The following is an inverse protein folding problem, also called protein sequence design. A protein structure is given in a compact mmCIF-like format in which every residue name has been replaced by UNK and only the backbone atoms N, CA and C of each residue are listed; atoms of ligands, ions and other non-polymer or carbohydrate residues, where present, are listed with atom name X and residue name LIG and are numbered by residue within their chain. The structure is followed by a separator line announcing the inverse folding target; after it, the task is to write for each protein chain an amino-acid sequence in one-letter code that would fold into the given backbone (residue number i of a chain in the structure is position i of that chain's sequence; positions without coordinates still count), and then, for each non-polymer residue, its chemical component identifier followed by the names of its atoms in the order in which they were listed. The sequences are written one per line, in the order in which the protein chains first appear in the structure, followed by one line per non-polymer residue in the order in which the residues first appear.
data_IF_673959880546
#
_entry.id   IF_673959880546
#
_cell.length_a   1.000
_cell.length_b   1.000
_cell.length_c   1.000
_cell.angle_alpha   90.00
_cell.angle_beta   90.00
_cell.angle_gamma   90.00
#
_symmetry.space_group_name_H-M   'P 1'
#
loop_
_entity.id
_entity.type
_entity.pdbx_description
1 polymer ?
#
# COMPACT_ATOMS: atom_id res chain seq x y z
N UNK A 1 -4.76 24.35 7.67
CA UNK A 1 -5.34 24.55 6.02
C UNK A 1 -6.16 24.45 5.72
N UNK A 2 -6.56 24.73 5.15
CA UNK A 2 -7.82 24.53 3.87
C UNK A 2 -7.05 22.98 3.28
N UNK A 3 -8.21 21.77 2.46
CA UNK A 3 -7.91 20.74 2.04
C UNK A 3 -6.60 21.01 0.82
N UNK A 4 -6.72 21.93 0.05
CA UNK A 4 -6.68 22.38 -1.27
C UNK A 4 -4.66 22.24 -1.13
N UNK A 5 -4.33 23.19 0.07
CA UNK A 5 -3.47 23.68 0.37
C UNK A 5 -2.58 22.43 1.30
N UNK A 6 -3.16 21.57 1.99
CA UNK A 6 -2.72 20.51 2.43
C UNK A 6 -2.27 19.65 1.54
N UNK A 7 -2.96 19.39 0.52
CA UNK A 7 -3.08 18.29 -0.68
C UNK A 7 -1.74 18.89 -1.24
N UNK A 8 -1.60 20.09 -1.85
CA UNK A 8 -0.32 20.26 -2.16
C UNK A 8 0.75 20.04 -1.39
N UNK A 9 1.17 20.32 -0.19
CA UNK A 9 2.23 20.77 0.48
C UNK A 9 2.76 18.98 0.85
N UNK A 10 1.19 18.38 1.07
CA UNK A 10 1.34 16.46 0.78
C UNK A 10 2.26 15.90 -0.19
N UNK A 11 1.98 16.64 -1.25
CA UNK A 11 2.59 15.90 -2.72
C UNK A 11 4.09 16.49 -3.05
N UNK A 12 3.75 17.64 -2.19
CA UNK A 12 5.80 17.78 -2.63
C UNK A 12 6.25 17.09 -1.46
N UNK A 13 6.08 16.99 -0.53
CA UNK A 13 6.65 16.58 0.57
C UNK A 13 7.17 14.83 -0.24
N UNK A 14 6.36 14.25 -0.12
CA UNK A 14 6.26 12.45 -1.23
C UNK A 14 6.97 13.04 -2.73
N UNK A 15 7.16 13.92 -3.18
CA UNK A 15 7.78 13.97 -4.68
C UNK A 15 9.34 13.88 -4.89
N UNK A 16 9.65 15.00 -3.54
CA UNK A 16 10.91 15.47 -3.50
C UNK A 16 11.68 14.10 -2.82
N UNK A 17 12.65 13.69 -3.34
CA UNK A 17 13.84 12.58 -2.84
C UNK A 17 15.31 13.14 -2.33
N UNK A 18 15.09 14.62 -2.85
CA UNK A 18 16.22 15.32 -2.47
C UNK A 18 16.44 16.34 -1.17
N UNK A 19 17.34 17.00 -0.57
CA UNK A 19 17.00 18.05 -0.12
C UNK A 19 16.02 19.06 -0.56
N UNK A 20 15.42 19.48 0.34
CA UNK A 20 14.71 21.11 -0.36
C UNK A 20 14.82 21.44 0.94
N UNK A 21 15.82 22.59 1.21
CA UNK A 21 15.60 23.84 2.17
C UNK A 21 14.53 24.66 2.33
N UNK A 22 14.10 25.06 0.95
CA UNK A 22 12.64 25.95 0.98
C UNK A 22 11.56 25.46 1.64
N UNK A 23 11.49 23.70 1.23
CA UNK A 23 10.76 23.18 2.13
C UNK A 23 10.46 22.79 3.65
N UNK A 24 12.11 22.41 4.14
CA UNK A 24 12.67 22.31 5.63
C UNK A 24 11.98 23.15 6.28
N UNK A 25 12.26 24.67 5.72
CA UNK A 25 11.50 26.13 6.81
C UNK A 25 9.97 25.94 6.40
N UNK A 26 9.53 25.92 5.46
CA UNK A 26 8.07 25.89 5.03
C UNK A 26 7.48 24.74 6.61
N UNK A 27 7.98 23.56 6.61
CA UNK A 27 7.20 22.47 7.15
C UNK A 27 7.74 22.89 8.71
N UNK A 28 8.70 23.36 9.04
CA UNK A 28 9.46 24.28 10.14
C UNK A 28 8.84 25.28 10.86
N UNK A 29 8.00 25.83 9.97
CA UNK A 29 7.10 27.17 9.92
C UNK A 29 5.47 26.55 10.38
N UNK A 30 5.16 25.33 9.95
CA UNK A 30 3.90 24.64 10.47
C UNK A 30 3.70 24.78 11.62
N UNK A 31 2.27 25.12 12.08
CA UNK A 31 1.61 25.28 13.66
C UNK A 31 1.00 23.34 13.66
N UNK A 32 1.16 23.34 15.09
CA UNK A 32 0.33 21.84 15.81
C UNK A 32 -0.94 21.27 14.84
N UNK A 33 -1.63 22.49 14.17
CA UNK A 33 -3.36 22.37 13.76
C UNK A 33 -2.65 21.80 12.14
N UNK A 34 -2.05 22.35 11.65
CA UNK A 34 -1.61 22.42 10.18
C UNK A 34 -0.53 20.64 10.19
N UNK A 35 0.04 20.70 11.22
CA UNK A 35 0.60 19.32 11.26
C UNK A 35 -0.40 18.21 11.57
N UNK A 36 -1.63 18.40 12.24
CA UNK A 36 -2.52 17.39 12.11
C UNK A 36 -3.11 16.98 10.76
N UNK A 37 -3.63 18.25 10.18
CA UNK A 37 -4.28 18.39 9.18
C UNK A 37 -3.72 17.46 7.96
N UNK A 38 -2.09 17.61 7.81
CA UNK A 38 -1.68 17.15 7.38
C UNK A 38 -1.40 15.40 7.64
N UNK A 39 -1.29 15.49 8.48
CA UNK A 39 -0.84 13.83 9.03
C UNK A 39 -2.24 12.95 9.09
N UNK A 40 -3.52 13.41 9.15
CA UNK A 40 -4.96 13.15 8.77
C UNK A 40 -5.54 12.92 7.67
N UNK A 41 -4.65 14.00 6.43
CA UNK A 41 -4.24 13.93 5.38
C UNK A 41 -3.90 12.78 4.49
N UNK A 42 -2.92 12.70 5.09
CA UNK A 42 -1.58 11.48 4.76
C UNK A 42 -2.46 10.05 4.78
N UNK A 43 -2.67 9.67 6.20
CA UNK A 43 -3.98 8.30 6.22
C UNK A 43 -5.18 8.97 5.73
N UNK A 44 -5.86 9.35 5.56
CA UNK A 44 -7.02 9.08 4.55
C UNK A 44 -6.40 8.99 2.62
N UNK A 45 -5.49 9.21 2.48
CA UNK A 45 -5.21 9.01 1.17
C UNK A 45 -4.09 7.79 1.54
N UNK A 46 -4.08 7.02 2.41
CA UNK A 46 -2.97 5.90 2.69
C UNK A 46 -1.83 6.16 1.94
N UNK A 47 -1.26 7.00 2.31
CA UNK A 47 0.21 7.26 1.77
C UNK A 47 0.79 7.78 3.11
N UNK A 48 0.56 7.73 4.71
CA UNK A 48 1.13 7.75 5.81
C UNK A 48 2.68 6.76 5.91
N UNK A 49 2.58 6.16 5.72
CA UNK A 49 4.32 5.56 5.52
C UNK A 49 4.83 5.79 4.80
N UNK A 50 4.79 6.77 3.61
CA UNK A 50 5.86 6.95 2.24
C UNK A 50 6.02 8.63 3.01
N UNK A 51 4.74 8.77 3.70
CA UNK A 51 4.98 10.27 4.10
C UNK A 51 5.94 10.27 5.13
N UNK A 52 6.03 9.55 6.23
CA UNK A 52 6.90 9.23 7.89
C UNK A 52 8.10 8.61 7.37
N UNK A 53 8.52 8.01 6.34
CA UNK A 53 9.82 7.73 5.26
C UNK A 53 10.61 8.99 4.93
N UNK A 54 9.48 9.92 4.41
CA UNK A 54 10.20 10.60 3.35
C UNK A 54 10.85 12.16 4.34
N UNK A 55 9.88 12.14 5.69
CA UNK A 55 10.34 12.79 6.49
C UNK A 55 11.63 12.57 7.56
N UNK A 56 11.79 11.42 7.81
CA UNK A 56 12.87 10.53 8.14
C UNK A 56 14.22 10.37 7.14
N UNK A 57 13.68 10.49 6.31
CA UNK A 57 15.23 10.50 5.09
C UNK A 57 16.02 11.53 3.98
N UNK A 58 14.65 12.55 4.05
CA UNK A 58 15.14 13.55 3.48
C UNK A 58 14.77 14.82 4.65
N UNK A 59 13.65 15.28 5.07
CA UNK A 59 13.70 15.84 5.72
C UNK A 59 14.06 15.99 7.27
N UNK A 60 15.33 15.26 7.83
CA UNK A 60 15.75 14.62 9.08
C UNK A 60 16.27 16.23 10.07
N UNK A 61 15.47 17.41 9.82
CA UNK A 61 15.75 18.82 10.21
C UNK A 61 14.71 19.54 10.63
N UNK A 62 13.43 18.52 10.60
CA UNK A 62 12.21 19.53 10.82
C UNK A 62 11.52 18.77 12.13
N UNK A 63 10.93 19.74 13.02
CA UNK A 63 10.33 19.53 13.95
C UNK A 63 9.01 19.22 14.06
N UNK A 64 9.17 17.74 14.39
CA UNK A 64 7.65 17.08 14.19
C UNK A 64 6.93 17.52 15.03
N UNK A 65 5.64 17.88 15.91
CA UNK A 65 5.35 17.35 16.86
C UNK A 65 5.01 15.91 17.24
N UNK A 66 5.51 15.69 18.85
CA UNK A 66 5.67 13.99 18.70
C UNK A 66 4.64 13.34 18.93
N UNK A 67 3.49 13.56 19.22
CA UNK A 67 2.55 12.86 19.26
C UNK A 67 1.85 12.74 17.53
N UNK A 68 2.43 13.26 16.99
CA UNK A 68 1.79 13.29 14.81
C UNK A 68 3.31 11.98 14.84
N UNK A 69 4.17 12.96 14.92
CA UNK A 69 5.45 11.70 14.86
C UNK A 69 5.35 9.82 14.73
N UNK A 70 4.62 9.99 16.19
CA UNK A 70 4.48 8.47 16.94
C UNK A 70 3.37 7.99 15.80
N UNK A 71 1.98 9.25 15.66
CA UNK A 71 0.77 8.57 14.43
C UNK A 71 1.86 8.34 13.46
N UNK A 72 2.63 8.70 12.60
CA UNK A 72 2.81 7.96 11.60
C UNK A 72 3.94 6.47 11.56
N UNK A 73 4.83 7.18 12.58
CA UNK A 73 5.66 6.56 12.56
C UNK A 73 4.74 4.61 12.94
N UNK A 74 3.27 4.86 13.46
CA UNK A 74 2.93 3.28 14.28
C UNK A 74 2.15 3.27 12.78
N UNK A 75 1.81 3.93 11.46
CA UNK A 75 1.08 3.97 10.23
C UNK A 75 2.54 3.29 8.97
N UNK A 76 3.14 3.57 9.57
CA UNK A 76 4.15 2.85 9.07
C UNK A 76 4.55 1.34 9.03
N UNK A 77 5.07 1.34 10.22
CA UNK A 77 4.57 -0.45 11.08
C UNK A 77 3.79 -0.93 10.92
N UNK A 78 2.83 -0.77 11.40
CA UNK A 78 1.55 -0.90 10.80
C UNK A 78 1.03 -1.75 9.09
N UNK A 79 1.51 -0.73 8.39
CA UNK A 79 1.98 -1.18 7.28
C UNK A 79 3.11 -2.56 6.48
N UNK A 80 3.60 -2.21 7.37
CA UNK A 80 4.46 -3.36 7.26
C UNK A 80 4.49 -4.38 7.92
N UNK A 81 3.89 -4.33 9.27
CA UNK A 81 3.43 -5.93 9.59
C UNK A 81 2.33 -6.84 8.90
N UNK A 82 1.42 -5.64 8.26
CA UNK A 82 0.15 -6.03 6.89
C UNK A 82 0.69 -6.90 5.63
N UNK A 83 1.58 -6.10 5.50
CA UNK A 83 1.77 -6.30 4.01
C UNK A 83 3.06 -7.85 4.20
N UNK A 84 3.81 -7.65 5.51
CA UNK A 84 4.53 -9.13 5.80
C UNK A 84 3.79 -10.24 5.67
N UNK A 85 2.64 -10.41 6.25
CA UNK A 85 1.28 -11.04 6.33
C UNK A 85 0.89 -11.26 4.31
N UNK A 86 0.69 -10.40 4.10
CA UNK A 86 0.20 -10.52 3.00
C UNK A 86 1.48 -11.52 2.13
N UNK A 87 2.38 -10.76 1.79
CA UNK A 87 3.69 -11.35 1.01
C UNK A 87 3.95 -13.10 1.19
N UNK A 88 3.72 -13.11 2.93
CA UNK A 88 3.58 -14.80 3.12
C UNK A 88 2.40 -15.61 2.63
N UNK A 89 1.46 -15.44 2.68
CA UNK A 89 0.04 -15.46 1.89
C UNK A 89 0.35 -15.64 0.30
N UNK A 90 0.84 -14.86 -0.39
CA UNK A 90 0.98 -14.78 -1.58
C UNK A 90 2.22 -15.84 -2.16
N UNK A 91 2.97 -15.90 -1.26
CA UNK A 91 4.36 -17.02 -1.48
C UNK A 91 3.54 -18.25 -1.34
N UNK A 92 2.68 -18.31 -0.57
CA UNK A 92 2.00 -19.68 -0.39
C UNK A 92 1.25 -20.10 -1.26
N UNK A 93 0.56 -18.99 -2.26
CA UNK A 93 -0.44 -19.45 -3.31
C UNK A 93 0.72 -19.59 -4.53
N UNK A 94 1.37 -18.90 -4.92
CA UNK A 94 2.40 -18.51 -5.89
C UNK A 94 2.90 -19.97 -6.09
N UNK A 95 3.19 -20.74 -4.75
CA UNK A 95 4.12 -22.01 -4.48
C UNK A 95 2.96 -22.81 -5.18
N UNK A 96 2.00 -23.37 -4.47
CA UNK A 96 1.04 -23.59 -5.00
C UNK A 96 0.21 -24.11 -6.23
N UNK A 97 0.31 -23.03 -6.49
CA UNK A 97 -0.14 -22.67 -8.02
C UNK A 97 0.67 -23.46 -9.27
N UNK A 98 2.05 -23.00 -8.80
CA UNK A 98 3.21 -23.48 -9.20
C UNK A 98 3.52 -24.97 -9.68
N UNK A 99 3.05 -25.87 -8.66
CA UNK A 99 2.73 -26.92 -8.82
C UNK A 99 2.05 -27.46 -9.09
N UNK A 100 0.37 -26.80 -9.57
CA UNK A 100 0.17 -27.41 -10.61
C UNK A 100 -0.19 -26.56 -11.95
N UNK A 101 1.22 -26.26 -12.36
CA UNK A 101 1.40 -25.22 -13.40
C UNK A 101 0.69 -24.37 -13.58
N UNK A 102 -0.14 -23.47 -12.84
CA UNK A 102 -0.83 -22.59 -12.92
C UNK A 102 0.64 -21.29 -13.00
N UNK A 103 0.56 -20.78 -14.82
CA UNK A 103 1.29 -19.66 -14.25
C UNK A 103 0.80 -18.25 -13.77
N UNK A 104 1.61 -17.12 -13.19
CA UNK A 104 0.70 -16.37 -12.40
C UNK A 104 1.91 -15.08 -12.77
N UNK A 105 1.05 -13.72 -12.80
CA UNK A 105 1.52 -12.40 -12.53
C UNK A 105 0.96 -11.71 -11.38
N UNK A 106 2.09 -11.75 -10.60
CA UNK A 106 1.82 -10.83 -9.39
C UNK A 106 1.73 -9.58 -10.10
N UNK A 107 0.70 -8.89 -9.23
CA UNK A 107 -0.53 -7.42 -9.70
C UNK A 107 -0.27 -6.39 -8.49
N UNK A 108 0.13 -4.62 -9.61
CA UNK A 108 -0.68 -3.75 -8.67
C UNK A 108 0.37 -3.57 -6.79
N UNK A 109 -0.25 -3.71 -5.71
CA UNK A 109 0.77 -3.54 -4.64
C UNK A 109 1.68 -4.28 -4.67
N UNK A 110 1.32 -5.00 -4.45
CA UNK A 110 2.86 -6.47 -4.49
C UNK A 110 3.72 -6.43 -5.28
N UNK A 111 3.87 -6.10 -6.63
CA UNK A 111 4.46 -6.23 -7.73
C UNK A 111 5.22 -4.41 -6.91
N UNK A 112 4.42 -3.16 -7.20
CA UNK A 112 4.79 -1.87 -6.67
C UNK A 112 5.79 -1.81 -5.46
N UNK A 113 5.37 -2.34 -4.18
CA UNK A 113 5.97 -2.03 -3.32
C UNK A 113 7.82 -2.62 -2.85
N UNK A 114 7.98 -3.51 -3.76
CA UNK A 114 9.34 -3.76 -3.71
C UNK A 114 9.95 -2.81 -4.88
N UNK A 115 9.37 -3.10 -6.01
CA UNK A 115 9.98 -2.56 -7.46
C UNK A 115 10.08 -0.67 -7.46
N UNK A 116 8.56 -0.34 -7.18
CA UNK A 116 8.76 1.01 -6.84
C UNK A 116 8.64 1.88 -6.03
N UNK A 117 8.58 1.54 -4.77
CA UNK A 117 8.22 2.26 -3.76
C UNK A 117 10.33 2.02 -2.67
N UNK A 118 10.69 0.54 -3.46
CA UNK A 118 11.73 0.12 -2.63
C UNK A 118 12.03 -0.51 -1.20
N UNK A 119 10.82 -0.78 -0.30
CA UNK A 119 10.55 -0.67 0.70
C UNK A 119 9.03 -0.98 0.84
N UNK A 120 8.65 -2.59 1.26
CA UNK A 120 7.14 -2.89 1.29
C UNK A 120 6.41 -2.07 2.02
N UNK A 121 7.00 -1.40 3.00
CA UNK A 121 6.65 -1.27 4.45
C UNK A 121 5.66 0.23 3.22
N UNK A 122 6.34 1.43 2.83
CA UNK A 122 5.54 1.99 1.96
C UNK A 122 4.36 2.45 0.98
N UNK A 123 3.99 1.15 0.76
CA UNK A 123 2.70 0.44 -0.22
C UNK A 123 2.00 0.31 0.79
N UNK A 124 0.94 1.11 1.65
CA UNK A 124 -0.16 0.43 2.41
C UNK A 124 -1.15 -0.28 1.23
N UNK A 125 -1.43 -1.45 1.90
CA UNK A 125 -2.22 -2.51 1.14
C UNK A 125 -2.78 -3.38 2.03
N UNK A 126 -3.74 -3.63 1.44
CA UNK A 126 -5.27 -4.62 1.84
C UNK A 126 -5.03 -5.78 1.62
N UNK A 127 -5.07 -6.13 0.24
CA UNK A 127 -5.01 -7.75 -0.49
C UNK A 127 -3.58 -7.41 -1.70
N UNK A 128 -3.37 -8.80 -2.60
CA UNK A 128 -2.97 -8.86 -3.46
C UNK A 128 -3.44 -9.62 -4.19
N UNK A 129 -3.56 -8.80 -5.40
CA UNK A 129 -4.09 -9.14 -6.95
C UNK A 129 -3.29 -9.76 -7.63
N UNK A 130 -3.72 -11.08 -8.21
CA UNK A 130 -2.74 -12.24 -9.32
C UNK A 130 -3.51 -12.08 -10.47
N UNK A 131 -2.99 -12.22 -11.28
CA UNK A 131 -3.52 -12.65 -12.76
C UNK A 131 -2.91 -13.57 -13.29
N UNK A 132 -4.01 -14.89 -13.77
CA UNK A 132 -3.92 -16.07 -14.39
C UNK A 132 -4.39 -16.36 -15.59
N UNK A 133 -4.19 -16.80 -16.48
CA UNK A 133 -4.84 -17.69 -17.41
C UNK A 133 -6.68 -17.61 -17.59
N UNK A 134 -7.25 -17.36 -18.64
CA UNK A 134 -8.76 -17.67 -18.55
C UNK A 134 -8.78 -19.13 -18.91
N UNK A 135 -7.97 -19.76 -19.29
CA UNK A 135 -7.82 -21.42 -19.59
C UNK A 135 -7.80 -21.92 -18.21
N UNK A 136 -6.78 -21.21 -17.15
CA UNK A 136 -6.30 -21.81 -15.87
C UNK A 136 -7.31 -21.60 -14.52
N UNK A 137 -8.29 -20.93 -15.11
CA UNK A 137 -9.19 -20.19 -14.06
C UNK A 137 -9.88 -21.05 -13.45
N UNK A 138 -10.38 -21.92 -13.71
CA UNK A 138 -11.17 -23.09 -12.88
C UNK A 138 -10.24 -23.80 -12.09
N UNK A 139 -9.22 -24.13 -12.44
CA UNK A 139 -8.08 -25.20 -12.01
C UNK A 139 -7.44 -24.46 -10.50
N UNK A 140 -7.32 -22.83 -10.97
CA UNK A 140 -6.96 -21.66 -9.86
C UNK A 140 -7.74 -21.51 -8.62
N UNK A 141 -9.43 -21.51 -9.31
CA UNK A 141 -10.36 -21.53 -8.10
C UNK A 141 -10.30 -22.92 -7.27
N UNK A 142 -10.18 -24.00 -8.03
CA UNK A 142 -10.50 -25.50 -7.63
C UNK A 142 -9.37 -25.58 -6.20
N UNK A 143 -7.90 -24.99 -6.82
CA UNK A 143 -6.36 -24.55 -5.51
C UNK A 143 -7.45 -23.88 -4.89
N UNK A 144 -7.51 -22.29 -5.03
CA UNK A 144 -7.87 -21.65 -4.19
C UNK A 144 -8.86 -22.21 -2.60
N UNK A 145 -9.99 -22.49 -3.31
CA UNK A 145 -10.60 -23.31 -2.44
C UNK A 145 -10.29 -24.77 -1.18
N UNK A 146 -8.98 -25.50 -1.94
CA UNK A 146 -8.27 -26.61 -1.38
C UNK A 146 -7.74 -25.74 -0.29
N UNK A 147 -6.94 -24.47 -0.10
CA UNK A 147 -6.04 -23.90 0.19
C UNK A 147 -6.72 -23.64 1.77
N UNK A 148 -7.90 -23.31 1.46
CA UNK A 148 -9.09 -23.08 2.56
C UNK A 148 -9.93 -21.35 2.65
N UNK A 149 -9.13 -20.55 1.34
CA UNK A 149 -9.62 -19.81 0.83
C UNK A 149 -10.91 -19.67 0.73
N UNK A 150 -11.53 -18.78 1.07
CA UNK A 150 -13.18 -18.64 0.58
C UNK A 150 -13.73 -17.65 -0.41
N UNK A 151 -14.53 -17.89 -1.15
CA UNK A 151 -15.26 -16.43 -1.50
C UNK A 151 -16.63 -16.05 -0.81
N UNK A 152 -16.90 -14.58 -0.88
CA UNK A 152 -18.09 -14.21 0.00
C UNK A 152 -19.37 -14.31 -0.90
N UNK A 153 -19.09 -14.81 -2.35
CA UNK A 153 -20.05 -14.92 -3.09
C UNK A 153 -20.73 -16.36 -3.78
N UNK A 154 -21.81 -16.42 -4.21
CA UNK A 154 -22.44 -17.08 -4.00
C UNK A 154 -22.57 -18.09 -5.85
N UNK A 155 -21.86 -17.02 -6.86
CA UNK A 155 -22.11 -17.41 -7.96
C UNK A 155 -21.02 -18.08 -8.57
N UNK A 156 -21.18 -18.86 -9.30
CA UNK A 156 -20.20 -19.78 -10.65
C UNK A 156 -19.21 -18.57 -11.10
N UNK A 157 -18.10 -19.02 -10.95
CA UNK A 157 -17.22 -17.99 -11.38
C UNK A 157 -16.95 -17.69 -13.19
N UNK A 158 -17.60 -18.61 -13.89
CA UNK A 158 -17.81 -18.51 -15.13
C UNK A 158 -18.73 -17.15 -15.43
N UNK A 159 -19.56 -17.23 -14.73
CA UNK A 159 -20.72 -15.88 -14.42
C UNK A 159 -20.29 -15.05 -13.65
N UNK A 160 -19.48 -14.88 -12.91
CA UNK A 160 -18.55 -14.09 -12.17
C UNK A 160 -17.57 -13.32 -13.44
N UNK A 161 -17.20 -14.08 -14.11
CA UNK A 161 -15.94 -13.63 -15.61
C UNK A 161 -16.70 -12.84 -16.62
N UNK A 162 -17.89 -13.77 -16.79
CA UNK A 162 -18.85 -13.38 -18.20
C UNK A 162 -19.29 -11.33 -17.56
N UNK A 163 -19.45 -10.88 -16.39
CA UNK A 163 -19.74 -9.95 -16.01
C UNK A 163 -18.20 -9.01 -15.36
N UNK A 164 -17.46 -9.59 -15.02
CA UNK A 164 -16.44 -8.79 -14.30
C UNK A 164 -15.03 -9.46 -14.96
N UNK A 165 -13.69 -8.23 -15.02
CA UNK A 165 -12.40 -9.36 -15.22
C UNK A 165 -11.67 -9.74 -14.05
N UNK A 166 -12.62 -8.94 -12.84
CA UNK A 166 -11.76 -9.63 -11.27
C UNK A 166 -12.63 -10.28 -10.55
N UNK A 167 -12.17 -11.39 -9.81
CA UNK A 167 -12.69 -12.22 -8.54
C UNK A 167 -12.52 -11.87 -7.45
N UNK A 168 -13.35 -11.32 -6.78
CA UNK A 168 -12.74 -10.92 -4.93
C UNK A 168 -12.52 -11.96 -4.43
#
# INVERSE_FOLDING_TARGET
MNQETTGKLLLDCLHCREIDENRIAELNSLRAADWESLVQFAVRQSVAPLLYHRLKTVYTSINIPASLKHKLQKAYLASGMQNTCLYSELSKIIKAFQNENIPVIVLKGAHLAQNVYGDITLRSMSDVDILVRKTDLLKAEEKRLEMGYSSSRVEEIEVVCAKSQHIP
#
